data_IF_946908274015
#
_entry.id   IF_946908274015
#
_cell.length_a   1.000
_cell.length_b   1.000
_cell.length_c   1.000
_cell.angle_alpha   90.00
_cell.angle_beta   90.00
_cell.angle_gamma   90.00
#
_symmetry.space_group_name_H-M   'P 1'
#
loop_
_entity.id
_entity.type
_entity.pdbx_description
1 polymer ?
#
# COMPACT_ATOMS: atom_id res chain seq x y z
N UNK A 1 3.70 -20.31 3.60
CA UNK A 1 2.48 -19.32 3.34
C UNK A 1 0.71 -20.19 2.88
N UNK A 2 1.19 -21.09 2.74
CA UNK A 2 -0.78 -21.68 2.46
C UNK A 2 -1.38 -21.62 3.44
N UNK A 3 -0.81 -22.22 4.71
CA UNK A 3 -1.81 -22.27 5.95
C UNK A 3 -1.95 -21.08 6.50
N UNK A 4 -1.22 -20.09 6.65
CA UNK A 4 -1.26 -18.32 6.71
C UNK A 4 -2.44 -17.65 6.09
N UNK A 5 -2.54 -18.10 4.71
CA UNK A 5 -3.47 -17.52 3.57
C UNK A 5 -4.50 -18.10 3.69
N UNK A 6 -4.93 -19.42 4.42
CA UNK A 6 -5.95 -19.82 4.38
C UNK A 6 -6.68 -19.74 5.40
N UNK A 7 -5.76 -19.20 6.85
CA UNK A 7 -6.50 -18.81 8.06
C UNK A 7 -7.40 -17.17 8.03
N UNK A 8 -6.41 -16.83 6.91
CA UNK A 8 -6.64 -15.79 6.56
C UNK A 8 -7.93 -15.18 5.81
N UNK A 9 -7.85 -16.13 5.09
CA UNK A 9 -9.59 -15.98 3.87
C UNK A 9 -10.29 -16.57 4.84
N UNK A 10 -10.45 -17.87 5.42
CA UNK A 10 -11.46 -18.48 6.29
C UNK A 10 -12.05 -17.25 7.61
N UNK A 11 -10.82 -17.12 8.02
CA UNK A 11 -11.17 -15.49 8.88
C UNK A 11 -12.45 -14.44 8.43
N UNK A 12 -12.40 -14.24 7.53
CA UNK A 12 -12.41 -13.04 6.81
C UNK A 12 -12.03 -11.81 6.83
N UNK A 13 -10.74 -12.12 6.91
CA UNK A 13 -9.43 -10.91 7.00
C UNK A 13 -9.12 -10.71 5.49
N UNK A 14 -8.20 -10.15 5.16
CA UNK A 14 -7.39 -9.55 4.06
C UNK A 14 -5.66 -9.53 4.12
N UNK A 15 -5.05 -10.09 3.44
CA UNK A 15 -3.60 -9.97 3.73
C UNK A 15 -3.59 -9.01 2.87
N UNK A 16 -1.90 -8.09 2.76
CA UNK A 16 -1.42 -6.73 2.36
C UNK A 16 -0.08 -7.61 2.36
N UNK A 17 0.64 -8.37 0.93
CA UNK A 17 1.58 -8.41 0.68
C UNK A 17 3.13 -7.53 0.57
N UNK A 18 3.80 -7.38 1.79
CA UNK A 18 4.66 -6.23 1.80
C UNK A 18 5.95 -6.46 0.82
N UNK A 19 5.77 -7.29 0.64
CA UNK A 19 7.00 -7.74 -0.84
C UNK A 19 8.12 -7.54 -0.53
N UNK A 20 8.82 -7.32 0.72
CA UNK A 20 9.95 -7.64 0.88
C UNK A 20 11.37 -8.05 0.23
N UNK A 21 10.64 -9.14 -0.16
CA UNK A 21 11.39 -9.79 -1.76
C UNK A 21 10.47 -10.03 -2.98
N UNK A 22 11.53 -10.33 -3.78
CA UNK A 22 10.66 -9.92 -5.87
C UNK A 22 10.28 -11.75 -5.33
N UNK A 23 10.54 -12.46 -4.76
CA UNK A 23 10.37 -13.86 -4.78
C UNK A 23 9.19 -13.92 -3.80
N UNK A 24 8.29 -13.13 -3.39
CA UNK A 24 6.71 -13.74 -2.79
C UNK A 24 6.09 -14.88 -3.70
N UNK A 25 5.96 -15.92 -2.78
CA UNK A 25 4.86 -16.26 -3.25
C UNK A 25 3.56 -15.97 -3.02
N UNK A 26 3.57 -15.18 -1.97
CA UNK A 26 1.97 -14.99 -1.26
C UNK A 26 0.30 -14.89 -2.56
N UNK A 27 1.21 -13.77 -3.53
CA UNK A 27 0.00 -14.30 -4.93
C UNK A 27 -0.24 -15.03 -5.08
N UNK A 28 0.74 -16.32 -5.73
CA UNK A 28 0.37 -17.38 -6.54
C UNK A 28 -0.39 -18.13 -5.48
N UNK A 29 0.10 -18.28 -4.31
CA UNK A 29 -0.93 -19.12 -3.10
C UNK A 29 -2.59 -18.42 -3.12
N UNK A 30 -2.38 -17.06 -2.85
CA UNK A 30 -3.54 -16.44 -3.05
C UNK A 30 -4.44 -17.02 -4.43
N UNK A 31 -4.21 -17.09 -5.49
CA UNK A 31 -4.90 -17.11 -6.87
C UNK A 31 -5.12 -18.70 -6.46
N UNK A 32 -3.97 -19.82 -6.14
CA UNK A 32 -5.20 -20.86 -6.09
C UNK A 32 -5.96 -21.26 -4.80
N UNK A 33 -5.68 -20.55 -3.59
CA UNK A 33 -6.83 -20.52 -2.76
C UNK A 33 -8.11 -19.81 -3.38
N UNK A 34 -8.10 -19.39 -4.77
CA UNK A 34 -9.62 -18.76 -4.94
C UNK A 34 -9.77 -16.84 -3.95
N UNK A 35 -8.68 -16.66 -3.21
CA UNK A 35 -8.90 -14.99 -3.34
C UNK A 35 -7.96 -13.86 -3.60
N UNK A 36 -8.05 -12.44 -3.35
CA UNK A 36 -7.87 -11.53 -4.17
C UNK A 36 -6.68 -11.37 -2.71
N UNK A 37 -5.51 -10.53 -2.62
CA UNK A 37 -4.69 -10.07 -1.67
C UNK A 37 -4.64 -8.74 -2.58
N UNK A 38 -3.95 -8.02 -1.23
CA UNK A 38 -3.29 -6.36 -1.83
C UNK A 38 -1.93 -6.85 -1.91
N UNK A 39 -1.29 -6.08 -2.32
CA UNK A 39 0.00 -6.01 -2.94
C UNK A 39 0.90 -4.50 -2.75
N UNK A 40 1.95 -4.14 -2.20
CA UNK A 40 2.85 -3.42 -1.74
C UNK A 40 3.39 -2.69 -2.76
N UNK A 41 3.24 -1.21 -3.26
CA UNK A 41 3.39 -1.19 -4.64
C UNK A 41 4.51 -0.17 -3.93
N UNK A 42 4.65 0.70 -3.18
CA UNK A 42 5.89 1.63 -2.83
C UNK A 42 6.01 1.95 -1.14
N UNK A 43 7.10 1.55 -0.35
CA UNK A 43 7.58 2.44 0.87
C UNK A 43 7.88 4.02 0.31
N UNK A 44 7.12 4.69 1.51
CA UNK A 44 7.15 6.02 1.49
C UNK A 44 8.15 6.62 2.19
N UNK A 45 9.02 5.72 3.34
CA UNK A 45 10.02 6.14 3.93
C UNK A 45 10.89 4.81 4.37
N UNK A 46 12.54 5.39 4.91
CA UNK A 46 13.37 4.35 5.63
C UNK A 46 13.69 4.80 6.71
N UNK A 47 14.52 3.76 7.16
CA UNK A 47 14.81 4.11 8.72
C UNK A 47 15.76 5.36 8.74
N UNK A 48 16.58 5.81 7.70
CA UNK A 48 17.12 7.35 7.57
C UNK A 48 16.60 8.29 6.89
N UNK A 49 15.22 8.06 6.57
CA UNK A 49 14.83 8.94 5.58
C UNK A 49 14.56 10.81 6.43
N UNK A 50 15.01 11.49 5.87
CA UNK A 50 14.64 12.74 6.41
C UNK A 50 12.63 13.19 5.71
N UNK A 51 12.14 13.69 6.30
CA UNK A 51 11.05 14.50 6.02
C UNK A 51 10.92 15.01 4.36
N UNK A 52 12.12 15.24 4.45
CA UNK A 52 12.15 15.66 2.75
C UNK A 52 12.10 14.86 1.45
N UNK A 53 13.14 13.87 2.04
CA UNK A 53 12.75 12.49 1.02
C UNK A 53 11.91 11.69 1.26
N UNK A 54 10.97 11.91 2.20
CA UNK A 54 9.52 11.09 2.33
C UNK A 54 8.41 12.40 1.76
N UNK A 55 8.81 13.78 1.46
CA UNK A 55 7.94 14.27 0.94
C UNK A 55 8.09 14.64 -1.17
N UNK A 56 9.17 14.56 -1.32
CA UNK A 56 9.76 13.95 -2.29
C UNK A 56 9.35 12.32 -3.12
N UNK A 57 8.93 11.50 -2.55
CA UNK A 57 8.82 9.94 -2.38
C UNK A 57 7.20 10.36 -2.66
N UNK A 58 6.04 10.66 -2.20
CA UNK A 58 5.06 10.83 -1.60
C UNK A 58 4.70 11.68 -3.11
N UNK A 59 5.29 12.95 -3.74
CA UNK A 59 4.98 13.84 -4.85
C UNK A 59 5.02 12.51 -5.99
N UNK A 60 6.39 11.83 -6.28
CA UNK A 60 6.52 11.23 -7.20
C UNK A 60 5.66 9.99 -7.53
N UNK A 61 4.99 9.42 -6.60
CA UNK A 61 4.18 8.64 -6.20
C UNK A 61 2.94 9.09 -6.72
N UNK A 62 2.39 10.48 -6.15
CA UNK A 62 0.81 11.11 -6.73
C UNK A 62 1.05 11.56 -8.59
N UNK A 63 2.56 11.54 -8.81
CA UNK A 63 2.74 11.84 -10.30
C UNK A 63 2.32 10.27 -11.12
N UNK A 64 2.76 9.80 -10.24
CA UNK A 64 2.37 8.21 -11.37
C UNK A 64 0.87 7.41 -10.90
N UNK A 65 0.25 7.96 -9.77
CA UNK A 65 -0.80 7.78 -9.53
C UNK A 65 -1.76 8.07 -10.66
N UNK A 66 -1.36 9.46 -11.01
CA UNK A 66 -2.82 10.57 -11.81
C UNK A 66 -1.84 9.82 -13.17
N UNK A 67 -1.37 9.32 -13.65
CA UNK A 67 -0.77 8.96 -14.76
C UNK A 67 -0.69 7.20 -15.22
N UNK A 68 -0.72 6.72 -14.25
CA UNK A 68 -1.12 5.48 -14.54
C UNK A 68 -2.89 4.97 -13.89
N UNK A 69 -3.06 5.85 -13.06
CA UNK A 69 -4.56 5.38 -12.69
C UNK A 69 -4.36 4.12 -11.69
N UNK A 70 -5.35 3.71 -11.29
CA UNK A 70 -5.80 2.55 -10.41
C UNK A 70 -5.41 2.73 -9.21
N UNK A 71 -5.91 1.86 -7.75
CA UNK A 71 -5.32 1.90 -6.40
C UNK A 71 -4.23 1.42 -6.14
N UNK A 72 -3.13 2.28 -4.87
CA UNK A 72 -1.83 1.73 -4.92
C UNK A 72 -2.09 1.54 -3.42
N UNK A 73 -1.46 0.68 -3.02
CA UNK A 73 -1.30 0.21 -1.44
C UNK A 73 0.54 1.13 -1.14
N UNK A 74 0.27 1.26 -0.09
CA UNK A 74 1.79 2.25 0.60
C UNK A 74 2.40 2.19 1.71
N UNK A 75 3.02 1.48 2.39
CA UNK A 75 3.69 1.72 2.98
C UNK A 75 4.24 2.47 3.84
N UNK A 76 4.33 3.23 4.93
CA UNK A 76 5.45 4.08 6.16
C UNK A 76 5.17 3.70 7.81
N UNK A 77 6.07 4.51 8.34
CA UNK A 77 6.76 3.70 9.59
C UNK A 77 5.66 5.26 10.51
N UNK A 78 5.45 5.39 11.53
CA UNK A 78 5.31 6.10 12.67
C UNK A 78 6.42 7.06 13.22
N UNK A 79 7.11 7.11 12.52
CA UNK A 79 8.39 8.15 12.35
C UNK A 79 8.20 9.71 12.06
N UNK A 80 8.84 10.39 13.18
CA UNK A 80 8.36 11.94 13.14
C UNK A 80 8.30 12.47 11.81
N UNK A 81 9.64 12.00 10.77
CA UNK A 81 10.15 12.89 10.07
C UNK A 81 8.54 12.17 8.66
N UNK A 82 8.68 11.27 9.25
CA UNK A 82 7.39 10.66 8.30
C UNK A 82 5.95 10.77 8.45
N UNK A 83 5.56 11.58 9.85
CA UNK A 83 4.29 12.16 9.97
C UNK A 83 4.47 13.55 9.76
N UNK A 84 5.65 14.10 9.89
CA UNK A 84 5.85 15.37 9.20
C UNK A 84 5.33 15.72 7.58
N UNK A 85 6.55 14.62 6.92
CA UNK A 85 5.91 15.16 5.77
C UNK A 85 4.66 14.54 5.12
N UNK A 86 4.16 13.90 5.75
CA UNK A 86 2.37 13.24 5.50
C UNK A 86 1.73 14.68 5.84
N UNK A 87 2.25 15.47 6.98
CA UNK A 87 1.49 16.41 7.37
C UNK A 87 1.21 17.40 6.12
N UNK A 88 2.29 17.78 5.03
CA UNK A 88 2.90 18.92 3.88
C UNK A 88 2.41 18.65 3.35
N UNK A 89 2.21 16.75 2.57
CA UNK A 89 1.86 16.71 1.32
C UNK A 89 0.69 16.36 1.24
N UNK A 90 -0.24 15.29 1.95
CA UNK A 90 -1.48 14.68 1.95
C UNK A 90 -2.70 16.03 1.57
N UNK A 91 -2.39 17.29 2.32
CA UNK A 91 -3.36 18.29 1.27
C UNK A 91 -3.56 18.46 0.19
N UNK A 92 -2.07 17.97 -0.54
CA UNK A 92 -1.85 18.25 -2.19
C UNK A 92 -2.47 17.00 -2.70
N UNK A 93 -2.53 15.44 -2.05
CA UNK A 93 -3.42 14.44 -2.63
C UNK A 93 -4.77 14.95 -3.06
N UNK A 94 -5.15 15.49 -1.94
CA UNK A 94 -6.70 15.96 -2.05
C UNK A 94 -6.75 16.80 -3.04
N UNK A 95 -6.11 18.27 -3.38
CA UNK A 95 -5.91 19.20 -4.80
C UNK A 95 -5.99 18.61 -5.66
N UNK A 96 -4.99 17.83 -5.97
CA UNK A 96 -4.38 16.90 -7.54
C UNK A 96 -5.55 15.42 -7.71
N UNK A 97 -6.60 15.48 -6.77
CA UNK A 97 -7.47 14.55 -7.06
C UNK A 97 -7.34 12.81 -6.56
N UNK A 98 -6.24 12.74 -5.97
CA UNK A 98 -5.95 11.41 -5.17
C UNK A 98 -6.50 11.15 -3.75
N UNK A 99 -7.40 10.30 -3.77
CA UNK A 99 -8.15 10.13 -2.44
C UNK A 99 -7.30 8.84 -0.92
N UNK A 100 -7.03 9.38 -0.52
CA UNK A 100 -6.63 8.32 0.72
C UNK A 100 -7.83 7.70 1.38
N UNK A 101 -7.33 6.14 1.58
CA UNK A 101 -8.67 5.41 1.66
C UNK A 101 -8.03 4.41 2.68
N UNK A 102 -8.74 3.21 3.67
CA UNK A 102 -8.21 2.30 4.04
C UNK A 102 -8.18 1.30 3.55
N UNK A 103 -6.92 0.28 3.92
CA UNK A 103 -6.97 -0.61 2.89
C UNK A 103 -7.96 -1.74 2.43
N UNK A 104 -8.74 -1.69 3.78
CA UNK A 104 -9.88 -2.61 3.44
C UNK A 104 -10.78 -2.48 2.20
N UNK A 105 -11.07 -1.27 1.94
CA UNK A 105 -12.01 -0.35 1.15
C UNK A 105 -11.20 -1.14 -0.31
N UNK A 106 -10.07 -0.96 -0.52
CA UNK A 106 -9.43 -1.61 -1.79
C UNK A 106 -9.39 -2.74 -1.91
N UNK A 107 -9.60 -3.43 -0.44
CA UNK A 107 -10.02 -5.36 -0.61
C UNK A 107 -11.26 -5.46 -1.14
N UNK A 108 -12.31 -4.67 -0.28
CA UNK A 108 -13.72 -4.90 -0.59
C UNK A 108 -14.03 -4.51 -2.32
N UNK A 109 -12.89 -3.77 -3.30
CA UNK A 109 -13.74 -3.65 -4.48
C UNK A 109 -12.98 -5.13 -5.07
N UNK A 110 -11.91 -5.57 -5.11
CA UNK A 110 -11.47 -6.77 -5.79
C UNK A 110 -12.12 -8.16 -5.63
N UNK A 111 -13.24 -7.83 -4.27
CA UNK A 111 -13.82 -9.52 -3.97
C UNK A 111 -15.41 -9.66 -4.64
N UNK A 112 -15.81 -7.59 -5.63
CA UNK A 112 -16.97 -7.89 -6.67
C UNK A 112 -16.52 -8.55 -7.66
#
# INVERSE_FOLDING_TARGET
>A
MVPLLETIHTSGRFFVDSRTTIYSVAQEVADSLGFPILRLYHYIDYPESTSLATETRLIKLILDIREKGGDKIITGHTRQETLSALKNVLPLFKKWGVKVVPASKIYRKLRK
#
